data_IF_475460792873
#
_entry.id   IF_475460792873
#
_cell.length_a   1.000
_cell.length_b   1.000
_cell.length_c   1.000
_cell.angle_alpha   90.00
_cell.angle_beta   90.00
_cell.angle_gamma   90.00
#
_symmetry.space_group_name_H-M   'P 1'
#
loop_
_entity.id
_entity.type
_entity.pdbx_description
1 polymer ?
#
# COMPACT_ATOMS: atom_id res chain seq x y z
N UNK A 1 -5.62 19.91 5.36
CA UNK A 1 -5.13 19.65 4.45
C UNK A 1 -5.17 20.77 3.94
N UNK A 2 -3.76 20.53 3.08
CA UNK A 2 -3.78 21.86 1.65
C UNK A 2 -3.94 21.39 0.74
N UNK A 3 -5.03 22.44 -0.21
CA UNK A 3 -6.09 22.43 -1.25
C UNK A 3 -5.25 22.20 -2.20
N UNK A 4 -6.11 21.66 -3.13
CA UNK A 4 -5.67 21.22 -4.31
C UNK A 4 -4.83 21.92 -5.58
N UNK A 5 -5.71 23.16 -5.28
CA UNK A 5 -5.35 24.77 -6.03
C UNK A 5 -3.95 24.80 -5.62
N UNK A 6 -3.25 24.95 -3.86
CA UNK A 6 -2.53 25.38 -3.18
C UNK A 6 -1.10 24.01 -4.43
N UNK A 7 -1.30 23.43 -4.52
CA UNK A 7 -0.54 22.24 -4.74
C UNK A 7 -0.22 22.70 -6.86
N UNK A 8 -1.61 22.84 -7.65
CA UNK A 8 -1.23 22.87 -8.69
C UNK A 8 -0.43 24.34 -8.75
N UNK A 9 -0.59 25.63 -7.90
CA UNK A 9 -0.24 26.84 -7.76
C UNK A 9 1.52 26.76 -7.90
N UNK A 10 1.96 25.34 -7.08
CA UNK A 10 3.21 25.06 -6.90
C UNK A 10 3.80 24.44 -8.31
N UNK A 11 2.77 23.58 -8.38
CA UNK A 11 3.56 22.89 -9.78
C UNK A 11 3.30 23.50 -11.11
N UNK A 12 2.70 24.84 -11.16
CA UNK A 12 2.95 25.64 -12.44
C UNK A 12 4.02 26.45 -12.37
N UNK A 13 4.65 26.51 -10.97
CA UNK A 13 5.52 27.34 -10.88
C UNK A 13 7.12 26.08 -11.50
N UNK A 14 6.91 25.16 -11.41
CA UNK A 14 7.81 24.11 -11.53
C UNK A 14 8.68 24.31 -13.30
N UNK A 15 9.48 23.87 -13.13
CA UNK A 15 10.35 23.75 -14.47
C UNK A 15 9.89 22.02 -15.25
N UNK A 16 8.83 21.92 -15.71
CA UNK A 16 8.37 20.26 -16.00
C UNK A 16 9.20 19.60 -16.65
N UNK A 17 10.30 20.08 -17.61
CA UNK A 17 11.12 19.54 -18.17
C UNK A 17 12.03 18.70 -17.63
N UNK A 18 12.34 19.91 -15.77
CA UNK A 18 13.23 18.97 -14.93
C UNK A 18 13.12 18.39 -13.94
N UNK A 19 11.26 18.01 -13.92
CA UNK A 19 10.98 17.44 -12.72
C UNK A 19 11.75 16.29 -12.18
N UNK A 20 11.52 16.12 -10.91
CA UNK A 20 12.22 15.38 -10.09
C UNK A 20 11.28 14.26 -9.36
N UNK A 21 11.89 12.96 -9.12
CA UNK A 21 11.04 11.96 -8.04
C UNK A 21 11.60 12.13 -6.37
N UNK A 22 10.56 12.22 -5.62
CA UNK A 22 11.31 12.07 -4.05
C UNK A 22 10.33 11.60 -3.53
N UNK A 23 11.08 10.73 -3.05
CA UNK A 23 10.93 9.60 -1.41
C UNK A 23 11.13 9.09 -0.36
N UNK A 24 11.01 9.09 0.50
CA UNK A 24 11.53 8.20 1.80
C UNK A 24 12.53 7.42 1.21
N UNK A 25 14.02 7.17 1.85
CA UNK A 25 14.41 5.99 1.55
C UNK A 25 14.38 4.46 2.33
N UNK A 26 12.67 4.57 2.17
CA UNK A 26 12.43 3.09 2.85
C UNK A 26 11.44 2.20 2.13
N UNK A 27 11.16 0.94 2.53
CA UNK A 27 9.91 0.09 2.11
C UNK A 27 9.84 0.09 0.59
N UNK A 28 9.64 0.56 -0.41
CA UNK A 28 9.79 0.21 -2.22
C UNK A 28 10.39 1.29 -2.71
N UNK A 29 11.39 2.40 -1.85
CA UNK A 29 12.16 3.26 -2.44
C UNK A 29 12.76 2.96 -3.41
N UNK A 30 13.78 1.59 -3.64
CA UNK A 30 14.56 1.03 -4.60
C UNK A 30 13.83 0.46 -6.63
N UNK A 31 12.76 0.71 -6.18
CA UNK A 31 11.54 -0.03 -6.81
C UNK A 31 11.50 1.24 -7.99
N UNK A 32 11.08 2.31 -6.66
CA UNK A 32 10.77 3.74 -7.36
C UNK A 32 11.80 4.31 -7.81
N UNK A 33 13.48 4.28 -7.11
CA UNK A 33 14.19 5.25 -7.98
C UNK A 33 14.58 4.43 -9.14
N UNK A 34 15.18 3.10 -9.45
CA UNK A 34 15.14 2.57 -10.43
C UNK A 34 14.05 2.90 -11.40
N UNK A 35 12.76 2.65 -11.33
CA UNK A 35 11.68 3.36 -12.40
C UNK A 35 11.54 4.58 -12.54
N UNK A 36 12.18 5.57 -11.90
CA UNK A 36 12.03 6.80 -12.05
C UNK A 36 13.17 7.30 -12.85
N UNK A 37 14.44 6.83 -12.48
CA UNK A 37 15.37 6.91 -13.81
C UNK A 37 15.10 6.18 -15.22
N UNK A 38 14.34 5.32 -15.26
CA UNK A 38 14.11 4.24 -16.50
C UNK A 38 12.93 5.31 -17.27
N UNK A 39 12.48 6.41 -16.46
CA UNK A 39 11.40 7.09 -17.34
C UNK A 39 12.25 8.82 -17.74
N UNK A 40 13.26 8.50 -17.20
CA UNK A 40 14.27 10.15 -17.44
C UNK A 40 14.28 10.85 -16.46
N UNK A 41 13.40 10.77 -15.44
CA UNK A 41 13.60 11.33 -13.98
C UNK A 41 14.86 11.30 -13.13
N UNK A 42 15.12 12.79 -12.13
CA UNK A 42 15.77 13.39 -11.66
C UNK A 42 15.71 12.37 -10.17
N UNK A 43 16.14 11.91 -9.10
CA UNK A 43 15.67 11.28 -7.90
C UNK A 43 16.55 11.98 -6.82
N UNK A 44 15.35 12.09 -6.06
CA UNK A 44 15.90 12.75 -4.70
C UNK A 44 15.37 11.60 -3.78
N UNK A 45 16.56 11.08 -2.41
CA UNK A 45 15.91 10.56 -1.49
C UNK A 45 16.54 10.81 0.04
N UNK A 46 14.65 11.05 0.25
CA UNK A 46 14.83 11.37 1.63
C UNK A 46 15.11 10.90 2.92
N UNK A 47 15.92 10.79 3.51
CA UNK A 47 16.89 10.36 4.77
C UNK A 47 17.16 10.98 6.31
N UNK A 48 16.56 10.39 7.58
CA UNK A 48 17.06 10.67 8.60
C UNK A 48 18.12 10.41 8.56
N UNK A 49 19.28 11.63 9.13
CA UNK A 49 20.49 11.04 9.54
C UNK A 49 21.31 11.26 8.34
N UNK A 50 22.57 9.90 8.14
CA UNK A 50 23.34 9.93 7.36
C UNK A 50 22.47 9.06 6.16
N UNK A 51 23.42 9.40 4.73
CA UNK A 51 22.69 8.37 3.69
C UNK A 51 22.91 6.95 3.98
N UNK A 52 21.90 5.99 3.73
CA UNK A 52 22.24 4.59 4.42
C UNK A 52 23.19 3.82 3.18
N UNK A 53 24.24 3.02 3.64
CA UNK A 53 25.36 3.06 2.61
C UNK A 53 24.67 1.58 1.82
N UNK A 54 23.47 1.57 2.55
CA UNK A 54 23.17 -0.05 1.50
C UNK A 54 22.81 0.37 0.02
N UNK A 55 22.22 1.68 -0.61
CA UNK A 55 22.39 2.20 -1.57
C UNK A 55 23.17 2.01 -2.35
N UNK A 56 24.41 1.88 -2.31
CA UNK A 56 25.65 1.90 -2.51
C UNK A 56 25.88 0.19 -3.53
N UNK A 57 25.05 -0.19 -2.66
CA UNK A 57 25.34 -2.03 -3.23
C UNK A 57 24.26 -1.80 -4.74
N UNK A 58 23.15 -0.98 -4.58
CA UNK A 58 22.02 -1.09 -5.88
C UNK A 58 22.43 0.38 -6.72
N UNK A 59 23.38 0.74 -7.91
CA UNK A 59 23.47 1.59 -7.84
C UNK A 59 22.74 2.27 -9.62
N UNK A 60 21.43 1.17 -9.51
CA UNK A 60 20.43 1.61 -10.36
C UNK A 60 19.30 2.40 -9.75
N UNK A 61 19.22 1.86 -8.46
CA UNK A 61 18.13 2.75 -7.56
C UNK A 61 19.03 3.32 -6.69
N UNK A 62 19.75 3.58 -6.42
CA UNK A 62 20.58 4.47 -5.58
C UNK A 62 20.13 6.09 -6.30
N UNK A 63 19.56 6.91 -4.98
CA UNK A 63 18.94 8.60 -6.01
C UNK A 63 20.30 9.23 -5.75
N UNK A 64 19.73 10.35 -7.12
CA UNK A 64 20.73 11.24 -7.39
C UNK A 64 21.38 11.99 -6.55
N UNK A 65 20.36 12.89 -5.63
CA UNK A 65 20.63 13.11 -4.03
C UNK A 65 19.77 12.49 -3.05
N UNK A 66 20.67 12.78 -1.83
CA UNK A 66 20.00 12.61 -0.68
C UNK A 66 19.61 13.99 0.11
N UNK A 67 18.58 13.98 0.34
CA UNK A 67 17.80 15.26 1.01
C UNK A 67 17.93 14.72 2.69
N UNK A 68 18.33 15.21 3.31
CA UNK A 68 18.85 15.26 4.96
C UNK A 68 18.15 15.91 5.80
N UNK A 69 17.12 15.23 6.67
CA UNK A 69 16.09 15.39 7.40
C UNK A 69 16.75 15.09 9.28
N UNK A 70 16.51 15.63 10.08
CA UNK A 70 16.92 15.04 11.48
C UNK A 70 15.68 14.74 11.99
N UNK A 71 14.04 14.72 11.39
CA UNK A 71 13.32 14.15 11.74
C UNK A 71 12.32 14.32 10.44
N UNK A 72 11.71 13.24 10.41
CA UNK A 72 10.52 13.44 8.98
C UNK A 72 9.55 14.47 8.96
N UNK A 73 9.38 15.03 9.82
CA UNK A 73 8.28 16.38 10.02
C UNK A 73 9.07 17.15 9.67
N UNK A 74 9.95 17.75 9.54
CA UNK A 74 11.05 18.71 8.54
C UNK A 74 10.28 18.91 7.60
N UNK A 75 10.18 17.26 6.48
CA UNK A 75 9.35 17.76 5.11
C UNK A 75 8.35 19.30 4.98
N UNK A 76 7.72 19.06 6.46
CA UNK A 76 7.14 20.25 6.15
C UNK A 76 7.46 21.42 6.02
N UNK A 77 8.39 22.08 6.91
CA UNK A 77 9.66 22.92 6.73
C UNK A 77 10.41 23.44 6.08
N UNK A 78 10.74 22.26 5.04
CA UNK A 78 11.14 22.21 4.08
C UNK A 78 11.13 22.32 2.53
N UNK A 79 9.65 22.07 3.00
CA UNK A 79 8.51 21.87 1.08
C UNK A 79 9.39 22.95 0.27
N UNK A 80 9.89 24.31 0.59
CA UNK A 80 10.19 25.03 -0.36
C UNK A 80 11.48 24.49 -1.10
N UNK A 81 12.45 23.90 -0.31
CA UNK A 81 13.62 23.70 -0.37
C UNK A 81 13.40 22.21 -1.87
N UNK A 82 12.35 21.47 -1.40
CA UNK A 82 12.14 20.60 -2.00
C UNK A 82 11.28 21.21 -3.38
N UNK A 83 10.79 21.59 -3.56
CA UNK A 83 10.06 22.57 -4.98
C UNK A 83 10.95 23.35 -5.34
N UNK A 84 11.89 24.02 -5.23
CA UNK A 84 12.87 24.65 -5.75
C UNK A 84 13.41 23.22 -6.84
N UNK A 85 13.70 22.14 -6.44
CA UNK A 85 14.19 20.76 -6.93
C UNK A 85 12.79 20.38 -8.08
N UNK A 86 11.65 21.00 -8.25
CA UNK A 86 10.55 20.51 -8.96
C UNK A 86 10.07 19.04 -8.53
N UNK A 87 10.43 18.76 -7.40
CA UNK A 87 10.19 17.72 -6.94
C UNK A 87 8.81 17.17 -6.44
N UNK A 88 8.37 15.87 -7.18
CA UNK A 88 6.93 15.27 -7.10
C UNK A 88 7.26 14.18 -6.00
N UNK A 89 6.41 14.11 -4.99
CA UNK A 89 6.66 13.05 -3.54
C UNK A 89 5.51 11.86 -3.98
N UNK A 90 6.43 10.73 -3.92
CA UNK A 90 5.69 9.45 -3.85
C UNK A 90 5.81 9.03 -2.88
N UNK A 91 4.05 8.96 -2.25
CA UNK A 91 3.99 8.43 -0.80
C UNK A 91 3.92 6.66 -0.86
N UNK A 92 4.78 5.95 0.15
CA UNK A 92 4.56 4.73 -0.03
C UNK A 92 4.47 3.97 1.64
N UNK A 93 4.55 3.19 2.09
CA UNK A 93 3.82 2.34 2.93
C UNK A 93 4.49 3.35 4.58
N UNK A 94 5.92 3.36 4.72
CA UNK A 94 7.24 3.77 5.80
C UNK A 94 7.04 5.43 5.55
N UNK A 95 6.45 6.21 4.42
CA UNK A 95 6.84 7.31 4.73
C UNK A 95 5.39 8.52 5.45
N UNK A 96 3.97 7.34 5.12
CA UNK A 96 2.85 8.10 5.76
C UNK A 96 3.11 7.43 7.14
N UNK A 97 3.67 5.91 7.07
CA UNK A 97 3.95 5.59 8.62
C UNK A 97 4.90 6.79 9.46
N UNK A 98 5.95 7.42 9.35
CA UNK A 98 7.22 7.97 10.02
C UNK A 98 6.68 9.71 9.94
N UNK A 99 5.37 10.17 8.67
CA UNK A 99 5.10 11.59 9.07
C UNK A 99 3.97 11.34 9.70
N UNK A 100 3.20 10.61 9.78
CA UNK A 100 1.96 10.51 9.98
C UNK A 100 0.79 11.08 8.93
N UNK A 101 -0.04 10.73 8.94
CA UNK A 101 -1.21 10.86 8.12
C UNK A 101 -2.00 12.22 7.99
N UNK A 102 -1.89 12.74 9.03
CA UNK A 102 -2.40 13.95 9.05
C UNK A 102 -1.19 15.53 8.51
N UNK A 103 0.10 14.83 9.18
CA UNK A 103 1.16 15.57 8.81
C UNK A 103 1.64 15.48 6.99
N UNK A 104 1.40 14.57 6.50
CA UNK A 104 1.24 14.45 4.92
C UNK A 104 0.04 15.01 4.47
N UNK A 105 -1.24 15.45 4.61
CA UNK A 105 -1.63 16.20 4.23
C UNK A 105 -1.80 17.61 4.02
N UNK A 106 -0.90 17.90 5.16
CA UNK A 106 0.06 19.44 5.22
C UNK A 106 0.80 19.61 4.58
N UNK A 107 1.77 18.72 3.73
CA UNK A 107 2.88 18.54 2.87
C UNK A 107 2.59 19.89 1.44
N UNK A 108 3.11 20.88 1.36
CA UNK A 108 2.90 21.75 0.32
C UNK A 108 3.99 21.59 -0.39
N UNK A 109 3.72 20.10 -1.56
CA UNK A 109 4.65 20.07 -2.19
C UNK A 109 3.57 18.91 -3.74
N UNK A 110 3.68 19.42 -4.84
CA UNK A 110 3.27 17.80 -5.34
C UNK A 110 3.32 16.41 -5.15
N UNK A 111 2.33 15.93 -5.09
CA UNK A 111 2.41 14.46 -4.59
C UNK A 111 1.70 13.45 -5.80
N UNK A 112 2.24 12.56 -6.37
CA UNK A 112 1.38 11.44 -7.04
C UNK A 112 0.37 10.97 -6.50
N UNK A 113 -0.82 10.83 -6.91
CA UNK A 113 -1.78 9.96 -6.50
C UNK A 113 -3.17 10.88 -5.60
N UNK A 114 -3.87 10.93 -4.87
CA UNK A 114 -5.15 11.55 -4.37
C UNK A 114 -4.58 11.41 -2.89
N UNK A 115 -4.14 12.77 -2.02
CA UNK A 115 -3.91 13.17 -0.72
C UNK A 115 -5.33 12.22 0.10
N UNK A 116 -6.81 12.91 0.14
CA UNK A 116 -7.65 12.31 0.54
C UNK A 116 -7.16 11.31 1.18
N UNK A 117 -7.19 9.72 0.13
CA UNK A 117 -6.85 8.66 0.42
C UNK A 117 -6.66 8.11 1.60
N UNK A 118 -5.17 8.73 2.33
CA UNK A 118 -4.84 8.28 3.13
C UNK A 118 -5.71 8.30 4.51
N UNK A 119 -6.95 9.49 4.56
CA UNK A 119 -7.63 9.22 5.33
C UNK A 119 -8.26 7.94 5.57
N UNK A 120 -8.86 7.27 4.39
CA UNK A 120 -9.68 6.57 4.44
C UNK A 120 -8.96 5.16 4.37
N UNK A 121 -7.58 4.66 4.43
CA UNK A 121 -6.76 3.87 4.09
C UNK A 121 -6.16 3.63 6.15
N UNK A 122 -6.23 4.90 6.42
CA UNK A 122 -5.11 4.92 7.99
C UNK A 122 -6.20 4.52 9.24
N UNK A 123 -7.55 4.68 9.23
CA UNK A 123 -8.65 4.61 9.42
C UNK A 123 -9.36 3.27 9.46
N UNK A 124 -9.30 2.38 10.50
CA UNK A 124 -9.82 0.78 9.93
C UNK A 124 -11.76 0.66 9.77
N UNK A 125 -12.65 2.11 10.75
CA UNK A 125 -13.84 2.48 10.22
C UNK A 125 -14.14 2.59 8.97
N UNK A 126 -13.37 3.97 8.66
CA UNK A 126 -13.47 4.66 7.17
C UNK A 126 -12.83 3.37 5.76
N UNK A 127 -12.15 2.64 5.94
CA UNK A 127 -11.72 2.01 5.44
C UNK A 127 -12.62 0.55 4.83
N UNK A 128 -13.17 0.39 6.10
CA UNK A 128 -14.64 -0.41 5.97
C UNK A 128 -15.36 -0.29 5.46
N UNK A 129 -15.81 0.85 5.57
CA UNK A 129 -16.99 1.58 5.09
C UNK A 129 -16.72 1.70 3.68
N UNK A 130 -15.25 1.86 2.96
CA UNK A 130 -15.17 2.24 1.66
C UNK A 130 -15.49 0.77 1.09
N UNK A 131 -14.40 0.00 1.77
CA UNK A 131 -14.63 -1.72 1.33
C UNK A 131 -16.68 -2.22 0.94
N UNK A 132 -16.75 -2.08 2.04
CA UNK A 132 -18.43 -2.89 2.41
C UNK A 132 -19.81 -1.61 1.44
N UNK A 133 -19.38 -0.14 1.21
CA UNK A 133 -19.66 0.41 0.52
C UNK A 133 -19.77 0.08 -1.03
N UNK A 134 -18.30 -0.30 -1.74
CA UNK A 134 -17.84 -1.04 -2.36
C UNK A 134 -18.82 -2.18 -3.23
N UNK A 135 -19.45 -2.81 -1.69
CA UNK A 135 -19.60 -4.28 -2.13
C UNK A 135 -19.08 -5.23 -1.87
N UNK A 136 -17.72 -5.21 -1.28
CA UNK A 136 -16.55 -5.81 -0.99
C UNK A 136 -16.93 -6.81 -0.01
N UNK A 137 -16.50 -8.24 -0.17
CA UNK A 137 -16.75 -9.21 0.93
C UNK A 137 -16.01 -9.25 1.91
N UNK A 138 -15.87 -8.16 3.26
CA UNK A 138 -15.06 -8.36 4.28
C UNK A 138 -15.10 -9.37 5.20
N UNK A 139 -14.04 -9.59 5.77
CA UNK A 139 -14.44 -11.16 6.88
C UNK A 139 -15.42 -10.11 7.91
N UNK A 140 -16.33 -10.78 8.59
CA UNK A 140 -17.59 -10.74 9.47
C UNK A 140 -16.87 -10.13 10.64
N UNK A 141 -17.23 -9.32 11.22
CA UNK A 141 -17.21 -8.31 12.75
C UNK A 141 -17.87 -8.74 13.61
N UNK A 142 -17.45 -9.02 15.03
CA UNK A 142 -18.38 -9.00 16.15
C UNK A 142 -17.82 -7.74 17.22
N UNK A 143 -18.67 -7.69 18.15
CA UNK A 143 -18.61 -6.76 19.12
C UNK A 143 -18.17 -7.37 20.40
N UNK A 144 -19.52 -8.22 20.53
CA UNK A 144 -19.20 -8.73 21.93
C UNK A 144 -18.13 -10.63 21.91
N UNK A 145 -17.11 -10.72 22.75
CA UNK A 145 -16.43 -11.64 22.26
C UNK A 145 -16.99 -13.20 22.74
N UNK A 146 -18.34 -12.92 23.91
CA UNK A 146 -19.30 -14.08 23.93
C UNK A 146 -19.94 -14.43 22.63
N UNK A 147 -20.20 -13.41 21.49
CA UNK A 147 -20.31 -14.54 20.21
C UNK A 147 -19.70 -15.26 19.53
N UNK A 148 -18.32 -15.26 19.67
CA UNK A 148 -17.50 -16.04 19.41
C UNK A 148 -17.74 -17.48 19.08
N UNK A 149 -18.19 -17.86 18.21
CA UNK A 149 -18.49 -19.07 17.79
C UNK A 149 -17.40 -20.35 16.61
N UNK A 150 -16.47 -19.40 15.79
CA UNK A 150 -15.47 -20.04 15.40
C UNK A 150 -14.52 -19.22 15.29
N UNK A 151 -13.57 -19.43 14.83
CA UNK A 151 -11.63 -19.12 14.82
C UNK A 151 -11.72 -17.69 14.39
N UNK A 152 -11.68 -16.85 15.21
CA UNK A 152 -11.61 -15.26 15.05
C UNK A 152 -10.20 -15.10 15.34
N UNK A 153 -9.82 -13.28 14.87
CA UNK A 153 -8.82 -13.12 14.58
C UNK A 153 -9.02 -11.75 15.78
N UNK A 154 -8.45 -11.65 16.33
CA UNK A 154 -8.24 -10.75 17.39
C UNK A 154 -6.80 -9.15 16.91
N UNK A 155 -7.20 -7.96 16.65
CA UNK A 155 -6.66 -7.22 16.53
C UNK A 155 -6.91 -6.03 17.34
N UNK A 156 -5.08 -5.83 18.22
CA UNK A 156 -5.29 -4.58 19.09
C UNK A 156 -5.02 -3.38 18.13
N UNK A 157 -5.75 -2.14 18.74
CA UNK A 157 -5.52 -0.64 18.00
C UNK A 157 -4.25 -0.26 18.33
N UNK A 158 -3.64 0.24 16.92
CA UNK A 158 -1.94 0.67 17.24
C UNK A 158 -1.45 -0.98 16.80
N UNK A 159 -1.75 -2.29 16.39
CA UNK A 159 -0.70 -2.61 16.33
C UNK A 159 -0.03 -2.84 14.86
N UNK A 160 1.16 -3.02 14.60
CA UNK A 160 1.97 -2.34 13.53
C UNK A 160 2.53 -3.96 12.59
N UNK A 161 2.04 -3.90 11.51
CA UNK A 161 2.97 -5.34 10.94
C UNK A 161 2.39 -6.52 11.27
N UNK A 162 1.23 -6.75 11.79
CA UNK A 162 1.10 -7.76 12.49
C UNK A 162 1.17 -8.61 14.05
N UNK A 163 2.09 -7.17 14.58
CA UNK A 163 2.63 -7.64 16.19
C UNK A 163 1.20 -7.57 17.10
N UNK A 164 0.93 -8.12 17.91
CA UNK A 164 -0.10 -8.48 18.69
C UNK A 164 -1.68 -8.67 18.07
N UNK A 165 -1.50 -9.27 16.90
CA UNK A 165 -2.75 -10.09 16.18
C UNK A 165 -1.97 -11.40 17.20
N UNK A 166 -3.68 -12.07 17.38
CA UNK A 166 -3.79 -13.37 17.56
C UNK A 166 -5.21 -14.08 17.47
N UNK A 167 -4.96 -15.16 17.49
CA UNK A 167 -5.99 -15.99 17.19
C UNK A 167 -7.08 -16.83 17.91
N UNK A 168 -8.38 -17.19 17.98
CA UNK A 168 -9.16 -17.50 19.35
C UNK A 168 -9.67 -18.38 18.58
N UNK A 169 -10.44 -19.19 19.09
CA UNK A 169 -11.31 -20.31 19.19
C UNK A 169 -13.00 -19.82 19.55
N UNK A 170 -12.72 -19.80 20.93
CA UNK A 170 -13.82 -19.55 21.29
C UNK A 170 -13.58 -18.33 22.78
N UNK A 171 -14.97 -18.18 23.09
CA UNK A 171 -14.69 -17.18 24.58
C UNK A 171 -13.84 -17.70 25.34
N UNK A 172 -13.19 -18.34 25.74
CA UNK A 172 -12.72 -19.22 26.72
C UNK A 172 -11.19 -18.90 26.75
N UNK A 173 -10.98 -19.18 25.56
CA UNK A 173 -9.29 -19.15 24.55
C UNK A 173 -9.25 -17.20 24.71
N UNK A 174 -10.34 -16.76 24.35
CA UNK A 174 -10.03 -15.27 24.33
C UNK A 174 -9.72 -14.57 25.59
N UNK A 175 -10.74 -15.06 26.68
CA UNK A 175 -10.51 -14.73 28.38
C UNK A 175 -9.11 -15.01 28.82
N UNK A 176 -8.05 -16.04 28.31
CA UNK A 176 -6.99 -16.45 28.75
C UNK A 176 -5.67 -15.56 27.94
N UNK A 177 -5.93 -15.47 26.79
CA UNK A 177 -4.95 -13.90 25.72
C UNK A 177 -5.34 -13.10 26.22
N UNK A 178 -6.40 -12.03 26.29
CA UNK A 178 -6.57 -10.58 25.88
C UNK A 178 -5.83 -9.90 27.02
N UNK A 179 -4.98 -8.50 26.30
CA UNK A 179 -5.08 -7.87 27.69
C UNK A 179 -6.25 -6.65 27.72
N UNK A 180 -6.64 -6.86 29.27
CA UNK A 180 -7.81 -5.85 29.04
C UNK A 180 -7.31 -4.65 28.76
N UNK A 181 -6.20 -3.88 28.90
CA UNK A 181 -5.93 -2.60 28.89
C UNK A 181 -6.09 -1.83 27.39
N UNK A 182 -6.16 -2.93 26.43
CA UNK A 182 -5.70 -3.01 25.33
C UNK A 182 -7.28 -2.46 24.45
N UNK A 183 -7.47 -1.92 23.84
CA UNK A 183 -8.55 -1.80 22.79
C UNK A 183 -8.37 -2.37 21.56
N UNK A 184 -9.90 -3.54 21.13
CA UNK A 184 -9.13 -4.48 20.26
C UNK A 184 -10.52 -4.50 19.08
N UNK A 185 -10.44 -5.68 18.43
CA UNK A 185 -11.56 -5.93 17.34
C UNK A 185 -11.46 -7.19 16.82
N UNK A 186 -12.34 -7.67 17.15
CA UNK A 186 -12.82 -9.31 16.74
C UNK A 186 -13.38 -9.21 15.26
N UNK A 187 -12.55 -10.51 14.69
CA UNK A 187 -13.07 -10.22 13.00
C UNK A 187 -12.86 -11.74 12.94
N UNK A 188 -13.51 -12.16 11.98
CA UNK A 188 -13.40 -13.62 11.14
C UNK A 188 -12.27 -14.15 10.96
N UNK A 189 -11.80 -15.21 11.22
CA UNK A 189 -10.37 -15.68 11.19
C UNK A 189 -10.74 -16.54 9.57
N UNK A 190 -10.59 -15.86 8.49
CA UNK A 190 -10.74 -16.64 7.29
C UNK A 190 -9.80 -17.91 7.17
N UNK A 191 -10.67 -18.78 6.59
CA UNK A 191 -9.76 -20.24 6.61
C UNK A 191 -9.81 -20.26 5.05
N UNK A 192 -8.02 -19.96 4.52
CA UNK A 192 -7.56 -20.22 2.72
C UNK A 192 -6.44 -19.66 2.72
N UNK A 193 -5.98 -19.13 1.47
CA UNK A 193 -4.68 -18.58 0.91
C UNK A 193 -4.75 -17.03 1.01
N UNK A 194 -3.64 -16.45 1.23
CA UNK A 194 -3.64 -15.22 1.44
C UNK A 194 -3.00 -14.61 -0.44
N UNK A 195 -3.93 -13.41 -0.60
CA UNK A 195 -3.09 -12.99 -1.64
C UNK A 195 -3.65 -11.57 -2.04
N UNK A 196 -1.99 -11.17 -1.95
CA UNK A 196 -1.83 -9.80 -2.31
C UNK A 196 -1.89 -8.69 -3.84
N UNK A 197 -3.03 -8.78 -4.02
CA UNK A 197 -3.13 -7.94 -5.47
C UNK A 197 -2.80 -6.50 -5.81
N UNK A 198 -1.94 -6.01 -6.48
CA UNK A 198 -1.42 -5.03 -6.59
C UNK A 198 -1.72 -4.69 -8.01
N UNK A 199 -2.58 -3.58 -7.91
CA UNK A 199 -3.46 -2.75 -9.06
C UNK A 199 -2.36 -1.24 -9.46
N UNK A 200 -3.05 -1.01 -10.63
CA UNK A 200 -2.75 0.41 -10.85
C UNK A 200 -3.83 1.38 -11.78
N UNK A 201 -4.59 2.17 -11.22
CA UNK A 201 -5.57 2.37 -11.72
C UNK A 201 -5.50 3.85 -12.05
N UNK A 202 -5.25 4.08 -13.59
CA UNK A 202 -4.84 5.49 -14.35
C UNK A 202 -5.97 6.50 -15.22
N UNK A 203 -6.00 7.56 -14.11
CA UNK A 203 -7.60 8.18 -14.80
C UNK A 203 -7.25 8.59 -16.26
N UNK A 204 -6.37 8.80 -16.90
CA UNK A 204 -5.91 9.79 -17.80
C UNK A 204 -5.54 8.21 -18.81
N UNK A 205 -5.58 7.40 -18.80
CA UNK A 205 -5.40 6.45 -19.65
C UNK A 205 -6.45 5.86 -19.86
N UNK A 206 -7.23 5.55 -21.74
CA UNK A 206 -8.03 5.44 -22.45
C UNK A 206 -8.18 3.73 -22.73
N UNK A 207 -7.35 3.28 -22.77
CA UNK A 207 -7.34 1.69 -22.89
C UNK A 207 -7.20 0.55 -21.96
N UNK A 208 -7.17 -0.75 -22.59
CA UNK A 208 -6.88 -1.70 -21.03
C UNK A 208 -8.59 -1.87 -20.43
N UNK A 209 -8.75 -2.12 -19.13
CA UNK A 209 -9.91 -2.45 -18.59
C UNK A 209 -10.06 -0.87 -18.21
N UNK A 210 -12.02 -0.45 -18.88
CA UNK A 210 -12.44 0.87 -18.89
C UNK A 210 -12.67 1.04 -18.00
N UNK A 211 -12.44 1.84 -16.92
CA UNK A 211 -13.78 2.29 -15.52
C UNK A 211 -14.59 3.25 -16.50
N UNK A 212 -15.83 4.15 -15.57
CA UNK A 212 -16.02 5.50 -15.65
C UNK A 212 -15.34 6.27 -15.98
N UNK A 213 -14.02 6.72 -15.26
CA UNK A 213 -12.77 7.33 -15.90
C UNK A 213 -11.85 6.47 -16.35
N UNK A 214 -11.05 6.43 -17.00
CA UNK A 214 -9.61 5.68 -17.09
C UNK A 214 -9.40 4.48 -16.87
N UNK A 215 -8.72 3.65 -16.62
CA UNK A 215 -8.38 2.21 -16.48
C UNK A 215 -8.20 1.67 -15.87
N UNK A 216 -7.90 0.47 -15.58
CA UNK A 216 -7.62 -0.47 -14.28
C UNK A 216 -6.57 -1.56 -14.83
N UNK A 217 -5.35 -1.54 -13.90
CA UNK A 217 -4.65 -2.59 -14.28
C UNK A 217 -3.82 -3.55 -13.13
N UNK A 218 -3.52 -4.74 -13.61
CA UNK A 218 -3.54 -5.40 -12.50
C UNK A 218 -1.67 -5.88 -12.47
N UNK A 219 -1.09 -5.34 -11.89
CA UNK A 219 0.04 -5.65 -12.31
C UNK A 219 1.11 -6.79 -11.26
N UNK A 220 0.41 -7.35 -10.43
CA UNK A 220 1.73 -8.49 -9.48
C UNK A 220 0.58 -8.95 -8.80
N UNK A 221 1.09 -9.82 -7.75
CA UNK A 221 -0.19 -10.62 -7.03
C UNK A 221 1.64 -10.91 -5.66
N UNK A 222 1.47 -10.98 -5.08
CA UNK A 222 2.04 -11.97 -3.93
C UNK A 222 1.70 -12.43 -2.63
N UNK A 223 2.37 -12.93 -2.02
CA UNK A 223 2.02 -12.93 -0.25
C UNK A 223 3.13 -12.60 0.66
N UNK A 224 2.67 -12.34 1.89
CA UNK A 224 3.76 -12.26 2.66
C UNK A 224 4.63 -13.12 3.43
N UNK A 225 5.53 -13.26 3.97
CA UNK A 225 6.34 -14.10 4.48
C UNK A 225 6.13 -13.45 5.95
N UNK A 226 5.75 -14.43 6.92
CA UNK A 226 5.56 -13.52 8.38
C UNK A 226 6.43 -14.75 9.63
N UNK A 227 7.15 -13.69 10.24
CA UNK A 227 7.71 -14.57 11.36
C UNK A 227 7.15 -14.37 12.62
N UNK A 228 7.02 -15.37 13.25
CA UNK A 228 6.94 -16.61 13.21
C UNK A 228 5.77 -17.29 12.13
N UNK A 229 4.90 -16.79 12.27
CA UNK A 229 3.44 -17.54 11.59
C UNK A 229 3.77 -18.65 10.90
N UNK A 230 4.83 -18.12 9.25
CA UNK A 230 4.88 -19.60 8.60
C UNK A 230 5.65 -20.58 8.72
N UNK A 231 6.12 -20.34 9.87
CA UNK A 231 7.46 -21.81 10.51
C UNK A 231 6.92 -22.30 11.36
N UNK A 232 6.18 -21.59 12.48
CA UNK A 232 5.64 -22.41 13.78
C UNK A 232 5.15 -23.00 14.10
N UNK A 233 4.78 -24.39 12.89
CA UNK A 233 4.47 -25.68 12.83
C UNK A 233 4.91 -26.45 13.05
N UNK A 234 6.48 -26.51 12.50
CA UNK A 234 7.21 -27.36 12.39
C UNK A 234 7.65 -27.29 13.68
N UNK A 235 7.53 -26.69 14.89
CA UNK A 235 7.69 -27.14 16.17
C UNK A 235 7.11 -28.01 17.09
N UNK A 236 5.73 -28.11 16.99
CA UNK A 236 4.70 -29.23 17.36
C UNK A 236 3.35 -28.70 16.96
N UNK A 237 2.36 -29.20 17.70
CA UNK A 237 0.79 -28.84 17.43
C UNK A 237 1.05 -27.79 18.28
N UNK A 238 -0.22 -26.39 17.48
CA UNK A 238 -0.80 -25.96 18.19
C UNK A 238 -1.29 -25.16 19.81
N UNK A 239 -1.69 -27.10 20.51
CA UNK A 239 -1.38 -26.95 21.90
C UNK A 239 -0.31 -26.97 22.62
N UNK A 240 0.95 -27.80 22.13
CA UNK A 240 1.89 -28.09 22.40
C UNK A 240 2.80 -26.42 22.93
N UNK A 241 2.78 -25.86 21.27
CA UNK A 241 3.30 -24.43 21.55
C UNK A 241 2.84 -23.65 22.47
N UNK A 242 1.02 -23.50 22.70
CA UNK A 242 0.65 -22.56 23.67
C UNK A 242 1.03 -23.14 24.62
N UNK A 243 1.32 -24.04 25.25
CA UNK A 243 1.35 -24.50 26.26
C UNK A 243 3.29 -23.89 27.33
N UNK A 244 3.96 -24.43 25.79
CA UNK A 244 5.41 -23.67 25.92
C UNK A 244 5.31 -21.93 25.40
N UNK A 245 4.44 -21.24 25.57
CA UNK A 245 4.13 -19.81 25.61
C UNK A 245 4.64 -19.41 24.60
N UNK A 246 4.94 -20.23 23.29
CA UNK A 246 5.26 -19.95 21.73
C UNK A 246 3.67 -19.75 21.54
N UNK A 247 3.46 -18.11 20.74
CA UNK A 247 2.65 -17.90 20.04
C UNK A 247 2.85 -17.66 18.69
N UNK A 248 1.90 -17.65 17.46
CA UNK A 248 1.83 -17.01 16.07
C UNK A 248 2.04 -15.45 16.40
N UNK A 249 3.22 -15.10 15.53
CA UNK A 249 3.26 -13.72 14.66
C UNK A 249 3.05 -13.26 13.80
N UNK A 250 2.55 -12.69 13.50
CA UNK A 250 2.06 -12.05 12.05
C UNK A 250 3.20 -11.22 11.77
N UNK A 251 4.67 -10.95 12.19
CA UNK A 251 5.49 -9.93 11.78
C UNK A 251 6.13 -10.25 9.96
N UNK A 252 6.14 -9.15 9.11
CA UNK A 252 6.38 -8.82 7.70
C UNK A 252 7.46 -9.54 7.80
N UNK A 253 8.31 -10.09 6.89
CA UNK A 253 9.93 -10.12 6.92
C UNK A 253 9.93 -10.12 5.53
N UNK A 254 9.29 -10.97 4.77
CA UNK A 254 9.50 -10.63 3.34
C UNK A 254 8.17 -10.95 2.08
N UNK A 255 8.07 -11.22 1.28
CA UNK A 255 7.16 -11.28 -0.14
C UNK A 255 7.67 -13.20 -1.31
N UNK A 256 6.41 -13.41 -1.74
CA UNK A 256 6.55 -14.79 -2.38
C UNK A 256 5.81 -14.69 -3.32
N UNK A 257 6.34 -13.88 -5.08
CA UNK A 257 5.70 -14.28 -6.13
C UNK A 257 4.03 -15.24 -5.83
N UNK A 258 3.23 -14.69 -6.54
CA UNK A 258 2.02 -15.63 -6.70
C UNK A 258 1.33 -15.63 -8.06
N UNK A 259 0.94 -16.38 -8.35
CA UNK A 259 -0.60 -16.06 -9.63
C UNK A 259 -1.71 -16.55 -9.27
N UNK A 260 -2.83 -16.27 -9.38
CA UNK A 260 -4.01 -16.82 -9.23
C UNK A 260 -4.22 -17.55 -10.34
N UNK A 261 -5.23 -18.59 -10.07
CA UNK A 261 -6.40 -19.49 -10.94
C UNK A 261 -6.51 -18.71 -11.78
N UNK A 262 -6.62 -18.77 -13.06
CA UNK A 262 -7.08 -17.06 -14.16
C UNK A 262 -9.04 -17.11 -14.24
N UNK A 263 -9.48 -18.36 -13.64
CA UNK A 263 -11.18 -17.90 -13.40
C UNK A 263 -11.31 -17.26 -12.73
N UNK A 264 -10.18 -16.75 -11.70
CA UNK A 264 -10.53 -15.23 -10.81
C UNK A 264 -10.55 -14.66 -11.26
N UNK A 265 -9.53 -14.29 -12.00
CA UNK A 265 -9.35 -12.69 -13.03
C UNK A 265 -10.55 -12.18 -12.93
N UNK A 266 -11.88 -13.13 -13.22
CA UNK A 266 -12.95 -11.76 -13.55
C UNK A 266 -13.28 -11.12 -12.17
N UNK A 267 -13.12 -12.10 -10.74
CA UNK A 267 -13.75 -11.19 -9.59
C UNK A 267 -12.63 -10.43 -9.05
N UNK A 268 -11.11 -10.85 -9.42
CA UNK A 268 -10.25 -9.67 -9.45
C UNK A 268 -10.40 -8.16 -9.69
N UNK A 269 -10.24 -8.11 -11.08
CA UNK A 269 -11.20 -7.08 -11.80
C UNK A 269 -12.46 -6.43 -11.58
N UNK A 270 -13.51 -7.20 -11.28
CA UNK A 270 -14.66 -6.55 -10.67
C UNK A 270 -13.89 -5.75 -9.71
N UNK A 271 -13.64 -6.47 -8.64
CA UNK A 271 -13.19 -5.78 -7.11
C UNK A 271 -12.70 -4.94 -7.55
N UNK A 272 -11.54 -4.72 -8.02
CA UNK A 272 -10.39 -3.71 -8.60
C UNK A 272 -11.50 -2.52 -8.27
N UNK A 273 -12.73 -2.63 -10.04
CA UNK A 273 -13.13 -1.91 -10.48
C UNK A 273 -13.67 -1.06 -9.44
N UNK A 274 -15.38 -1.70 -8.84
CA UNK A 274 -15.60 -1.52 -7.61
C UNK A 274 -15.20 -0.17 -6.15
N UNK A 275 -13.83 -1.30 -6.04
CA UNK A 275 -13.00 0.14 -5.02
C UNK A 275 -12.90 1.17 -5.75
N UNK A 276 -12.61 1.26 -7.10
CA UNK A 276 -11.95 2.43 -7.67
C UNK A 276 -13.42 3.22 -8.19
N UNK A 277 -14.33 2.77 -8.08
CA UNK A 277 -15.41 3.44 -8.47
C UNK A 277 -16.12 4.36 -7.48
N UNK A 278 -16.19 3.48 -6.57
CA UNK A 278 -16.56 3.81 -4.54
C UNK A 278 -15.88 5.20 -4.61
N UNK A 279 -14.64 4.77 -4.54
CA UNK A 279 -13.45 6.13 -4.55
C UNK A 279 -14.26 7.26 -5.02
N UNK A 280 -13.84 7.30 -6.49
CA UNK A 280 -14.44 8.46 -7.21
C UNK A 280 -15.71 9.12 -6.29
N UNK A 281 -16.87 8.54 -6.17
CA UNK A 281 -18.11 8.66 -5.43
C UNK A 281 -17.27 9.68 -3.89
N UNK A 282 -16.57 9.08 -3.29
CA UNK A 282 -16.76 9.11 -1.83
C UNK A 282 -15.27 10.42 -1.27
N UNK A 283 -14.71 10.26 -2.16
CA UNK A 283 -13.33 11.19 -2.41
C UNK A 283 -12.86 11.97 -3.20
N UNK A 284 -13.26 11.51 -4.38
CA UNK A 284 -12.86 11.88 -5.59
C UNK A 284 -11.92 11.32 -5.85
N UNK A 285 -11.58 10.09 -5.37
CA UNK A 285 -10.87 8.92 -6.16
C UNK A 285 -9.70 8.30 -5.77
N UNK A 286 -9.19 7.28 -5.29
CA UNK A 286 -8.08 7.02 -5.65
C UNK A 286 -7.28 7.11 -6.67
N UNK A 287 -5.89 7.28 -6.80
CA UNK A 287 -5.06 7.18 -7.83
C UNK A 287 -3.82 6.29 -7.79
N UNK A 288 -3.35 5.90 -9.03
CA UNK A 288 -2.24 4.79 -9.26
C UNK A 288 -2.09 3.65 -8.40
N UNK A 289 -1.16 3.34 -7.76
CA UNK A 289 -1.33 1.86 -7.04
C UNK A 289 -2.04 2.03 -5.89
N UNK A 290 -2.62 0.38 -5.71
CA UNK A 290 -3.01 0.27 -4.69
C UNK A 290 -3.13 -1.51 -4.71
N UNK A 291 -3.40 -1.84 -3.21
CA UNK A 291 -3.67 -3.24 -3.15
C UNK A 291 -4.76 -3.89 -2.41
N UNK A 292 -5.37 -5.16 -2.82
CA UNK A 292 -6.61 -5.62 -1.91
C UNK A 292 -5.86 -6.30 -1.49
N UNK A 293 -5.77 -6.82 -0.45
CA UNK A 293 -5.49 -7.54 0.51
C UNK A 293 -6.75 -9.03 0.62
N UNK A 294 -6.35 -10.22 0.02
CA UNK A 294 -7.57 -10.67 0.39
C UNK A 294 -7.48 -12.60 0.86
N UNK A 295 -8.14 -12.83 1.10
CA UNK A 295 -7.99 -14.54 1.16
C UNK A 295 -9.32 -15.10 0.42
N UNK A 296 -8.42 -16.55 0.18
CA UNK A 296 -9.09 -17.13 -1.41
C UNK A 296 -9.53 -18.40 -0.23
N UNK A 297 -11.06 -18.60 -0.02
CA UNK A 297 -11.11 -19.68 0.28
C UNK A 297 -11.51 -21.28 -0.53
N UNK A 298 -11.43 -21.86 0.42
CA UNK A 298 -12.00 -23.21 -0.38
C UNK A 298 -12.55 -23.33 -1.63
N UNK A 299 -13.80 -22.75 -1.39
CA UNK A 299 -15.18 -22.40 -2.30
C UNK A 299 -14.79 -21.62 -3.33
N UNK A 300 -13.53 -20.63 -3.35
CA UNK A 300 -13.01 -20.07 -4.29
C UNK A 300 -13.63 -18.96 -4.12
N UNK A 301 -13.99 -18.32 -3.15
CA UNK A 301 -14.60 -16.87 -2.23
C UNK A 301 -13.37 -16.40 -1.93
N UNK A 302 -13.36 -14.67 -2.21
CA UNK A 302 -12.82 -13.85 -2.12
C UNK A 302 -12.79 -13.01 -1.26
N UNK A 303 -12.54 -12.61 0.36
CA UNK A 303 -12.87 -11.88 1.46
C UNK A 303 -11.28 -10.74 1.62
N UNK A 304 -11.75 -9.53 0.99
CA UNK A 304 -10.89 -8.54 1.30
C UNK A 304 -11.00 -8.28 2.94
N UNK A 305 -9.54 -8.22 3.94
CA UNK A 305 -9.60 -7.84 5.20
C UNK A 305 -8.75 -5.93 4.86
N UNK A 306 -7.93 -5.87 4.18
CA UNK A 306 -7.43 -4.88 4.16
C UNK A 306 -6.97 -4.13 2.74
N UNK A 307 -7.25 -2.91 2.71
CA UNK A 307 -6.37 -1.81 1.16
C UNK A 307 -5.83 -1.03 1.67
N UNK A 308 -4.83 -1.04 0.58
CA UNK A 308 -3.37 -0.15 1.11
C UNK A 308 -3.65 0.68 -0.42
N UNK A 309 -3.84 1.85 -0.14
CA UNK A 309 -4.01 3.15 -1.42
C UNK A 309 -2.87 3.57 -2.05
N UNK A 310 -1.76 2.87 -1.84
CA UNK A 310 -0.68 3.21 -2.60
C UNK A 310 0.09 1.84 -2.91
N UNK A 311 1.49 1.94 -3.12
CA UNK A 311 2.61 1.20 -3.39
C UNK A 311 2.72 0.31 -2.02
N UNK A 312 2.50 -1.01 -2.42
CA UNK A 312 3.03 -2.10 -1.16
C UNK A 312 4.50 -2.56 -1.65
N UNK A 313 5.12 -2.94 -0.05
CA UNK A 313 6.14 -3.91 -0.10
C UNK A 313 6.13 -5.37 -1.08
N UNK A 314 5.26 -5.93 -1.32
CA UNK A 314 5.17 -7.27 -2.25
C UNK A 314 5.43 -6.93 -4.02
N UNK A 315 4.99 -5.27 -4.07
CA UNK A 315 5.47 -5.19 -5.57
C UNK A 315 7.17 -4.93 -5.67
N UNK A 316 7.87 -5.34 -4.59
CA UNK A 316 9.51 -5.22 -5.07
C UNK A 316 9.98 -6.66 -5.57
N UNK A 317 9.07 -7.49 -5.49
CA UNK A 317 9.69 -8.91 -6.27
C UNK A 317 9.29 -8.55 -7.68
N UNK A 318 8.74 -7.47 -8.56
CA UNK A 318 8.55 -7.21 -9.73
C UNK A 318 9.03 -6.21 -10.38
N UNK A 319 10.63 -5.96 -10.26
CA UNK A 319 11.46 -4.44 -10.74
C UNK A 319 11.75 -5.10 -12.18
N UNK A 320 11.58 -6.27 -13.00
CA UNK A 320 11.96 -6.84 -14.04
C UNK A 320 10.73 -7.09 -14.95
N UNK A 321 9.61 -6.69 -14.33
CA UNK A 321 7.84 -7.17 -14.31
C UNK A 321 7.56 -8.40 -13.67
N UNK A 322 6.32 -8.94 -13.68
CA UNK A 322 5.48 -10.03 -13.45
C UNK A 322 4.75 -10.40 -14.41
N UNK A 323 4.52 -11.99 -14.32
CA UNK A 323 3.61 -12.45 -15.51
C UNK A 323 2.26 -12.02 -15.90
N UNK A 324 1.96 -11.12 -14.79
CA UNK A 324 1.04 -10.06 -15.59
C UNK A 324 1.11 -8.77 -16.02
N UNK A 325 2.32 -7.92 -15.84
CA UNK A 325 2.58 -7.06 -16.13
C UNK A 325 3.64 -6.84 -17.11
N UNK A 326 3.94 -8.39 -17.42
CA UNK A 326 4.60 -8.38 -19.13
C UNK A 326 3.83 -8.76 -20.14
N UNK A 327 2.55 -8.39 -19.87
CA UNK A 327 1.02 -8.78 -20.63
C UNK A 327 0.83 -7.53 -21.09
N UNK A 328 1.00 -6.75 -20.32
CA UNK A 328 0.46 -4.91 -20.46
C UNK A 328 1.99 -4.37 -21.14
N UNK A 329 2.91 -4.78 -20.37
CA UNK A 329 4.44 -4.32 -20.81
C UNK A 329 5.52 -4.55 -20.18
N UNK A 330 6.59 -5.12 -21.22
CA UNK A 330 7.28 -5.49 -20.80
C UNK A 330 8.34 -4.59 -19.61
N UNK A 331 9.00 -5.59 -18.55
CA UNK A 331 10.24 -4.69 -17.72
C UNK A 331 9.48 -3.81 -17.19
N UNK A 332 7.47 -3.78 -17.36
CA UNK A 332 7.10 -2.91 -15.71
C UNK A 332 6.97 -3.49 -14.64
N UNK A 333 7.52 -2.46 -13.65
CA UNK A 333 7.92 -2.58 -12.16
C UNK A 333 6.55 -1.54 -12.04
N UNK A 334 6.20 -1.36 -10.61
CA UNK A 334 4.98 -0.72 -9.94
C UNK A 334 6.03 0.46 -10.06
N UNK A 335 7.37 0.76 -9.64
CA UNK A 335 7.80 1.85 -9.23
C UNK A 335 7.75 2.48 -10.70
N UNK A 336 8.35 2.04 -11.80
CA UNK A 336 8.25 2.84 -13.19
C UNK A 336 7.05 2.80 -13.70
N UNK A 337 5.94 2.09 -13.62
CA UNK A 337 4.68 2.59 -13.95
C UNK A 337 4.09 3.59 -13.09
N UNK A 338 4.62 3.91 -12.14
CA UNK A 338 4.33 5.55 -11.49
C UNK A 338 4.75 6.22 -12.06
N UNK A 339 6.15 6.78 -12.61
CA UNK A 339 7.08 6.86 -12.97
C UNK A 339 6.56 7.66 -14.41
N UNK A 340 6.24 6.15 -15.33
CA UNK A 340 5.34 6.55 -16.90
C UNK A 340 4.22 7.10 -16.50
N UNK A 341 3.42 7.39 -15.31
CA UNK A 341 1.90 7.91 -15.56
C UNK A 341 2.34 9.30 -15.28
N UNK A 342 3.26 9.78 -14.69
CA UNK A 342 3.85 11.39 -14.46
C UNK A 342 3.94 11.62 -15.81
N UNK A 343 4.96 10.69 -16.37
CA UNK A 343 5.81 11.27 -17.54
C UNK A 343 4.98 11.60 -18.81
N UNK A 344 3.61 10.58 -18.96
CA UNK A 344 2.68 10.53 -19.35
C UNK A 344 1.78 11.71 -19.62
N UNK A 345 1.35 11.77 -18.28
CA UNK A 345 0.76 13.22 -17.87
C UNK A 345 1.41 14.60 -17.76
N UNK A 346 2.44 14.25 -18.15
CA UNK A 346 3.29 15.86 -18.20
C UNK A 346 3.25 16.16 -20.18
N UNK A 347 3.36 14.98 -20.11
CA UNK A 347 3.53 15.11 -21.80
C UNK A 347 2.31 15.40 -22.70
N UNK A 348 1.05 14.94 -22.23
CA UNK A 348 -0.23 14.93 -22.41
C UNK A 348 -1.11 17.07 -21.17
N UNK A 349 -0.32 16.96 -20.68
CA UNK A 349 -0.28 18.17 -20.29
C UNK A 349 -1.38 18.04 -18.80
N UNK A 350 -1.55 16.85 -18.29
CA UNK A 350 -2.70 16.42 -17.43
C UNK A 350 -1.96 15.93 -16.31
N UNK A 351 -0.89 16.70 -15.67
CA UNK A 351 -0.39 16.53 -14.41
C UNK A 351 -1.53 16.78 -13.18
N UNK A 352 -2.39 17.63 -13.24
CA UNK A 352 -3.57 18.19 -12.44
C UNK A 352 -3.98 17.00 -12.46
N UNK A 353 -4.04 16.24 -13.14
CA UNK A 353 -4.89 14.69 -13.06
C UNK A 353 -4.50 13.85 -11.85
N UNK A 354 -2.94 13.77 -11.80
CA UNK A 354 -2.55 12.65 -11.18
C UNK A 354 -2.04 13.27 -9.88
N UNK A 355 -1.75 14.46 -9.74
CA UNK A 355 -1.20 15.31 -8.65
C UNK A 355 -2.24 15.89 -8.19
N UNK A 356 -2.00 15.68 -6.67
CA UNK A 356 -2.40 16.30 -5.34
C UNK A 356 -1.91 16.82 -4.15
#
# INVERSE_FOLDING_TARGET
>A
MVRKQEILKILEGYDKDNLAIATVCSHSSLQIFDGARKEGFKTIGICMGAPPKFYDAFPKAKPDEFFIVRDYKEILSKSEELAAKNAIIIPHGSFVEYLGADNFQEIRLPTYGNRRVLEWESDREMSRNWLEAAGIKMPKQIKNPEDIDSPMMVKYYGAKGGMGFFVVKNYTDFKKRINPAEKFTIQEFVLGTRYYMHYFYSPIKSDGYALSKGSLELLGIDRRVESNADEIFRIGSPTELAEAGIYPTFVVTGNLPLIVRESLLPRIFDMGEKVVEKSLELFGGMIGPFCLEAVVTDSLELKVFEISARIVAGTNLFISGSPYSDLVEEKLSMGRRIAREIRVAKDMDLLSEVIS
#
